data_IF_585368213358
#
_entry.id   IF_585368213358
#
_cell.length_a   1.000
_cell.length_b   1.000
_cell.length_c   1.000
_cell.angle_alpha   90.00
_cell.angle_beta   90.00
_cell.angle_gamma   90.00
#
_symmetry.space_group_name_H-M   'P 1'
#
loop_
_entity.id
_entity.type
_entity.pdbx_description
1 polymer ?
#
# COMPACT_ATOMS: atom_id res chain seq x y z
N UNK A 1 7.40 -3.98 12.65
CA UNK A 1 6.49 -2.56 12.68
C UNK A 1 4.87 -3.56 12.02
N UNK A 2 5.27 -4.29 10.97
CA UNK A 2 4.36 -5.25 10.17
C UNK A 2 3.38 -6.19 10.89
N UNK A 3 4.34 -6.78 12.01
CA UNK A 3 3.88 -7.61 13.04
C UNK A 3 2.90 -7.33 13.82
N UNK A 4 3.28 -5.91 14.58
CA UNK A 4 2.34 -5.47 15.35
C UNK A 4 1.32 -4.75 14.65
N UNK A 5 1.32 -4.43 13.73
CA UNK A 5 -0.03 -3.89 13.07
C UNK A 5 -1.21 -4.85 13.40
N UNK A 6 -0.56 -6.19 12.43
CA UNK A 6 -1.14 -7.91 12.41
C UNK A 6 -2.01 -7.93 13.73
N UNK A 7 -1.35 -7.69 14.93
CA UNK A 7 -1.16 -8.69 16.22
C UNK A 7 -2.55 -7.33 17.32
N UNK A 8 -2.81 -5.82 16.80
CA UNK A 8 -3.67 -5.00 17.22
C UNK A 8 -5.27 -5.11 15.54
N UNK A 9 -5.10 -6.05 14.94
CA UNK A 9 -6.03 -6.42 14.09
C UNK A 9 -5.97 -5.68 13.05
N UNK A 10 -5.10 -5.00 12.55
CA UNK A 10 -5.23 -4.05 10.66
C UNK A 10 -5.24 -5.14 10.03
N UNK A 11 -5.81 -4.78 8.82
CA UNK A 11 -5.53 -5.51 7.90
C UNK A 11 -4.58 -4.97 6.89
N UNK A 12 -3.50 -6.15 6.44
CA UNK A 12 -2.34 -6.33 5.63
C UNK A 12 -2.58 -6.27 4.29
N UNK A 13 -2.17 -5.52 3.08
CA UNK A 13 -2.26 -5.71 1.86
C UNK A 13 -1.25 -5.38 1.20
N UNK A 14 -0.84 -5.84 -0.28
CA UNK A 14 -0.08 -5.46 -0.96
C UNK A 14 -0.70 -5.15 -2.46
N UNK A 15 -0.42 -4.04 -3.13
CA UNK A 15 -0.62 -4.37 -3.96
C UNK A 15 0.63 -3.12 -5.00
N UNK A 16 0.48 -4.56 -6.31
CA UNK A 16 2.00 -4.04 -6.94
C UNK A 16 1.80 -4.25 -8.53
N UNK A 17 2.49 -3.23 -9.53
CA UNK A 17 2.27 -3.44 -10.71
C UNK A 17 3.02 -4.51 -11.16
N UNK A 18 3.84 -5.32 -10.68
CA UNK A 18 4.13 -6.87 -11.38
C UNK A 18 3.25 -8.10 -11.25
N UNK A 19 3.55 -8.83 -11.91
CA UNK A 19 2.41 -9.85 -12.15
C UNK A 19 1.80 -10.01 -11.09
N UNK A 20 0.31 -10.51 -11.12
CA UNK A 20 -0.33 -10.94 -9.96
C UNK A 20 0.50 -11.82 -9.41
N UNK A 21 1.18 -13.24 -10.66
CA UNK A 21 1.60 -14.61 -9.75
C UNK A 21 2.67 -14.50 -9.49
N UNK A 22 3.11 -13.62 -10.03
CA UNK A 22 4.82 -13.54 -9.63
C UNK A 22 4.58 -12.22 -7.70
N UNK A 23 3.67 -11.39 -7.93
CA UNK A 23 3.54 -11.21 -6.50
C UNK A 23 3.12 -12.22 -5.41
N UNK A 24 2.13 -13.09 -6.00
CA UNK A 24 2.02 -14.17 -5.04
C UNK A 24 2.98 -14.64 -4.80
N UNK A 25 3.85 -15.53 -5.26
CA UNK A 25 4.89 -16.15 -5.09
C UNK A 25 6.03 -15.61 -4.17
N UNK A 26 6.01 -14.04 -4.56
CA UNK A 26 7.20 -13.01 -4.03
C UNK A 26 6.93 -12.96 -2.72
N UNK A 27 6.01 -12.49 -2.06
CA UNK A 27 5.41 -12.28 -1.09
C UNK A 27 5.90 -13.05 0.30
N UNK A 28 5.23 -14.44 0.16
CA UNK A 28 5.59 -15.32 1.09
C UNK A 28 6.73 -15.70 1.26
N UNK A 29 7.98 -15.53 0.03
CA UNK A 29 8.95 -15.61 -0.34
C UNK A 29 10.09 -14.60 0.83
N UNK A 30 9.47 -13.65 0.61
CA UNK A 30 10.39 -12.45 1.73
C UNK A 30 9.90 -12.28 2.91
N UNK A 31 8.58 -12.21 3.14
CA UNK A 31 7.47 -11.94 4.33
C UNK A 31 7.38 -12.89 5.34
N UNK A 32 7.26 -14.49 4.53
CA UNK A 32 6.18 -15.39 5.34
C UNK A 32 4.83 -15.42 4.82
N UNK A 33 4.79 -16.58 4.86
CA UNK A 33 2.72 -16.76 4.93
C UNK A 33 2.32 -16.13 5.76
N UNK A 34 1.20 -15.57 5.66
CA UNK A 34 0.11 -15.03 6.78
C UNK A 34 0.49 -14.01 6.93
N UNK A 35 1.49 -13.08 6.72
CA UNK A 35 1.65 -11.76 7.30
C UNK A 35 -0.12 -10.55 6.43
N UNK A 36 0.22 -10.98 4.98
CA UNK A 36 -0.31 -10.00 4.06
C UNK A 36 -1.77 -10.91 3.96
N UNK A 37 -3.04 -10.30 4.68
CA UNK A 37 -4.33 -10.46 4.14
C UNK A 37 -5.00 -10.67 2.67
N UNK A 38 -4.47 -9.79 2.26
CA UNK A 38 -4.77 -9.67 0.87
C UNK A 38 -3.21 -9.47 -0.72
N UNK A 39 -3.40 -9.97 -1.26
CA UNK A 39 -1.92 -10.12 -2.05
C UNK A 39 -2.78 -9.55 -3.78
N UNK A 40 -2.23 -8.24 -4.21
CA UNK A 40 -2.64 -8.10 -5.42
C UNK A 40 -1.46 -7.42 -6.61
N UNK A 41 -1.13 -8.13 -7.61
CA UNK A 41 -0.49 -8.02 -8.31
C UNK A 41 -1.43 -7.15 -9.86
N UNK A 42 -0.35 -7.02 -11.05
CA UNK A 42 -1.16 -6.92 -12.33
C UNK A 42 -1.79 -8.09 -12.44
N UNK A 43 -3.01 -8.02 -13.05
CA UNK A 43 -4.01 -9.18 -13.66
C UNK A 43 -4.41 -8.33 -15.06
N UNK A 44 -4.72 -9.14 -16.12
CA UNK A 44 -5.03 -9.04 -17.27
C UNK A 44 -6.11 -8.38 -17.01
N UNK A 45 -6.83 -7.34 -17.43
CA UNK A 45 -8.08 -7.02 -18.04
C UNK A 45 -7.92 -5.67 -16.72
N UNK A 46 -7.08 -5.34 -15.74
CA UNK A 46 -7.01 -4.62 -14.72
C UNK A 46 -6.23 -3.83 -14.87
N UNK A 47 -6.54 -2.65 -15.08
CA UNK A 47 -5.41 -1.29 -15.24
C UNK A 47 -4.49 -1.44 -14.08
N UNK A 48 -3.32 -0.72 -14.00
CA UNK A 48 -2.00 -0.95 -13.46
C UNK A 48 -2.35 0.94 -12.74
N UNK A 49 -1.70 0.79 -11.50
CA UNK A 49 -1.31 2.18 -10.95
C UNK A 49 -0.90 3.13 -12.15
N UNK A 50 -0.66 4.34 -12.28
CA UNK A 50 -1.62 4.85 -10.79
C UNK A 50 -2.94 4.84 -11.18
N UNK A 51 -3.95 3.93 -11.35
CA UNK A 51 -5.26 3.74 -11.81
C UNK A 51 -5.66 3.20 -10.25
N UNK A 52 -7.14 3.50 -9.96
CA UNK A 52 -7.20 3.33 -8.63
C UNK A 52 -7.78 2.35 -8.61
N UNK A 53 -8.01 1.22 -9.36
CA UNK A 53 -8.61 -0.13 -9.32
C UNK A 53 -8.52 -0.96 -8.66
N UNK A 54 -6.97 -1.44 -8.46
CA UNK A 54 -6.68 -2.18 -7.57
C UNK A 54 -6.97 -1.78 -6.41
N UNK A 55 -6.58 -0.91 -5.87
CA UNK A 55 -7.60 0.06 -4.21
C UNK A 55 -8.68 -0.42 -3.94
N UNK A 56 -9.24 -0.24 -4.91
CA UNK A 56 -10.88 -0.30 -4.85
C UNK A 56 -11.50 -1.86 -4.93
N UNK A 57 -10.04 -2.51 -5.45
CA UNK A 57 -10.77 -4.25 -5.73
C UNK A 57 -10.14 -4.44 -3.84
N UNK A 58 -8.80 -4.15 -3.52
CA UNK A 58 -8.67 -4.66 -2.36
C UNK A 58 -9.46 -4.12 -1.07
N UNK A 59 -9.90 -2.62 -1.06
CA UNK A 59 -10.86 -1.94 -0.59
C UNK A 59 -12.01 -3.17 -0.37
N UNK A 60 -13.17 -3.10 -0.96
CA UNK A 60 -13.86 -3.88 -1.71
C UNK A 60 -13.68 -5.65 -1.00
N UNK A 61 -12.59 -6.78 -1.20
CA UNK A 61 -11.83 -7.87 -0.28
C UNK A 61 -12.22 -7.79 0.66
N UNK A 62 -11.22 -6.26 1.44
CA UNK A 62 -11.34 -6.37 2.48
C UNK A 62 -12.64 -5.72 3.61
N UNK A 63 -13.75 -5.37 2.75
CA UNK A 63 -14.71 -4.83 3.47
C UNK A 63 -14.84 -3.90 4.48
N UNK A 64 -13.59 -2.78 3.94
CA UNK A 64 -13.22 -1.68 4.81
C UNK A 64 -14.22 -0.73 3.98
N UNK A 65 -13.97 0.38 4.40
CA UNK A 65 -13.61 2.35 3.46
C UNK A 65 -12.79 2.97 3.62
N UNK A 66 -12.90 3.68 2.48
CA UNK A 66 -11.75 4.67 1.94
C UNK A 66 -11.29 5.19 3.07
N UNK A 67 -11.47 5.82 4.09
CA UNK A 67 -11.56 6.37 5.52
C UNK A 67 -10.79 5.48 6.19
N UNK A 68 -10.71 4.45 6.18
CA UNK A 68 -10.27 3.49 7.30
C UNK A 68 -8.49 2.58 6.51
N UNK A 69 -8.46 3.13 5.49
CA UNK A 69 -7.61 3.03 4.45
C UNK A 69 -6.25 3.49 4.72
N UNK A 70 -4.60 3.47 4.65
CA UNK A 70 -3.35 3.94 4.92
C UNK A 70 -2.96 3.34 3.02
N UNK A 71 -2.38 4.37 2.60
CA UNK A 71 -1.79 3.64 1.48
C UNK A 71 -0.31 4.13 2.15
N UNK A 72 0.62 3.00 1.79
CA UNK A 72 1.78 3.63 2.15
C UNK A 72 2.76 2.95 0.58
N UNK A 73 3.51 3.98 0.50
CA UNK A 73 4.72 3.45 -0.99
C UNK A 73 5.04 4.35 -1.08
N UNK A 74 6.78 4.43 -2.08
CA UNK A 74 7.49 4.72 -2.24
C UNK A 74 8.24 5.47 -3.41
N UNK A 75 7.08 5.42 -4.12
CA UNK A 75 7.30 6.61 -5.43
C UNK A 75 5.68 7.51 -5.87
N UNK A 76 6.10 8.53 -6.78
CA UNK A 76 4.79 9.12 -7.28
C UNK A 76 4.23 8.66 -7.52
N UNK A 77 4.33 7.41 -8.51
CA UNK A 77 2.96 6.29 -8.80
C UNK A 77 2.04 6.13 -8.07
N UNK A 78 2.98 5.86 -6.61
CA UNK A 78 2.06 5.11 -5.42
C UNK A 78 0.95 5.91 -5.14
N UNK A 79 1.97 7.81 -5.05
CA UNK A 79 1.29 8.69 -4.75
C UNK A 79 0.09 8.76 -4.94
N UNK A 80 0.29 9.01 -6.49
CA UNK A 80 -0.94 9.07 -7.19
C UNK A 80 -2.03 8.34 -7.39
N UNK A 81 -1.92 7.08 -6.70
CA UNK A 81 -2.84 6.12 -6.69
C UNK A 81 -3.78 6.33 -5.80
N UNK A 82 -2.83 7.10 -5.20
CA UNK A 82 -3.44 6.95 -3.15
C UNK A 82 -4.60 8.18 -3.34
N UNK A 83 -4.24 9.58 -4.15
CA UNK A 83 -5.03 10.72 -4.55
C UNK A 83 -6.00 10.21 -5.74
N UNK A 84 -6.04 9.19 -6.34
CA UNK A 84 -6.80 9.27 -7.45
C UNK A 84 -7.95 7.94 -6.86
N UNK A 85 -7.76 7.43 -6.03
CA UNK A 85 -8.42 6.55 -5.18
C UNK A 85 -9.14 7.11 -4.19
N UNK A 86 -8.92 8.27 -3.42
CA UNK A 86 -9.35 8.70 -2.31
C UNK A 86 -9.16 8.27 -0.55
N UNK A 87 -7.71 7.97 -0.94
CA UNK A 87 -7.51 7.12 0.72
C UNK A 87 -6.05 7.99 0.75
N UNK A 88 -5.96 7.53 2.55
CA UNK A 88 -4.93 8.76 2.85
C UNK A 88 -3.86 8.12 2.37
N UNK A 89 -2.35 8.69 2.44
CA UNK A 89 -1.23 8.22 2.07
C UNK A 89 -0.01 8.69 2.75
N UNK A 90 0.98 7.35 3.00
CA UNK A 90 2.28 7.62 3.40
C UNK A 90 3.04 7.93 2.70
N UNK A 91 4.09 8.58 2.17
CA UNK A 91 5.21 8.50 1.44
C UNK A 91 6.35 8.00 1.97
N UNK A 92 7.15 6.62 2.17
CA UNK A 92 8.43 6.50 2.56
C UNK A 92 9.75 6.94 2.07
N UNK A 93 10.53 7.16 2.72
CA UNK A 93 11.91 8.01 1.86
C UNK A 93 13.47 6.52 2.06
N UNK A 94 12.99 5.18 2.25
CA UNK A 94 13.99 4.57 2.50
C UNK A 94 13.64 3.41 1.19
N UNK A 95 12.70 4.20 0.27
CA UNK A 95 12.65 3.41 -1.16
C UNK A 95 13.70 4.19 -2.37
N UNK A 96 13.40 3.65 -3.46
CA UNK A 96 14.21 4.55 -4.51
C UNK A 96 13.53 5.97 -4.94
N UNK A 97 12.83 6.49 -4.06
CA UNK A 97 12.44 7.92 -4.66
C UNK A 97 12.41 8.92 -3.47
N UNK A 98 12.58 9.96 -3.62
CA UNK A 98 13.14 11.10 -2.92
C UNK A 98 11.28 11.52 -2.21
N UNK A 99 11.76 12.31 -1.23
CA UNK A 99 10.76 13.51 -1.00
C UNK A 99 10.14 14.56 -1.42
N UNK A 100 10.77 15.01 -2.37
CA UNK A 100 10.34 15.92 -3.18
C UNK A 100 9.24 15.26 -4.04
N UNK A 101 9.66 14.38 -4.74
CA UNK A 101 9.02 13.09 -5.79
C UNK A 101 7.40 12.97 -4.88
N UNK A 102 7.61 12.70 -3.68
CA UNK A 102 6.58 11.77 -2.88
C UNK A 102 5.43 13.61 -2.82
N UNK A 103 5.81 14.08 -2.20
CA UNK A 103 5.33 15.14 -1.99
C UNK A 103 4.51 16.02 -3.23
N UNK A 104 5.04 16.18 -4.43
CA UNK A 104 4.86 16.40 -5.98
C UNK A 104 3.86 15.66 -5.96
N UNK A 105 3.29 14.53 -5.72
CA UNK A 105 2.83 13.35 -6.23
C UNK A 105 1.58 13.23 -5.37
N UNK A 106 1.35 14.02 -4.14
CA UNK A 106 0.21 14.23 -3.39
C UNK A 106 0.30 13.35 -2.13
N UNK A 107 1.68 13.02 -1.59
CA UNK A 107 1.92 12.17 -0.67
C UNK A 107 1.51 12.91 0.88
N UNK A 108 0.57 12.80 1.73
CA UNK A 108 -0.42 13.12 2.89
C UNK A 108 0.74 13.51 4.11
N UNK A 109 1.50 12.41 4.11
CA UNK A 109 2.50 12.25 5.09
C UNK A 109 3.43 11.43 4.58
N UNK A 110 4.58 12.35 5.49
CA UNK A 110 6.46 11.14 4.99
C UNK A 110 6.66 10.46 6.39
N UNK A 111 7.47 9.40 6.05
CA UNK A 111 7.79 8.46 7.50
C UNK A 111 9.16 8.43 6.35
N UNK A 112 10.13 8.67 7.32
CA UNK A 112 11.82 8.30 6.89
C UNK A 112 11.81 7.25 7.46
N UNK A 113 11.04 6.37 8.64
CA UNK A 113 11.67 5.10 9.29
C UNK A 113 10.70 4.65 9.23
N UNK A 114 10.44 3.31 8.86
CA UNK A 114 9.42 2.10 9.45
C UNK A 114 8.38 2.29 10.29
N UNK A 115 8.80 2.68 11.78
CA UNK A 115 7.72 2.68 13.10
C UNK A 115 6.97 4.17 13.14
N UNK A 116 7.22 5.22 12.30
CA UNK A 116 6.80 6.24 11.90
C UNK A 116 5.68 6.35 11.32
N UNK A 117 5.24 4.96 10.45
CA UNK A 117 4.04 4.87 9.98
C UNK A 117 2.72 4.38 11.20
N UNK A 118 3.19 4.11 12.13
CA UNK A 118 2.41 3.40 13.42
C UNK A 118 1.30 4.98 13.82
N UNK A 119 2.25 6.25 13.84
CA UNK A 119 1.51 7.52 14.10
C UNK A 119 0.16 7.70 13.59
N UNK A 120 -0.07 7.09 12.49
CA UNK A 120 -1.45 7.59 11.28
C UNK A 120 -2.12 6.36 11.29
N UNK A 121 -1.82 5.22 11.82
CA UNK A 121 -2.38 4.14 11.97
C UNK A 121 -3.52 4.27 12.81
N UNK A 122 -5.14 4.06 12.52
CA UNK A 122 -6.35 4.62 13.24
C UNK A 122 -6.92 3.29 13.98
N UNK A 123 -6.91 2.89 15.14
CA UNK A 123 -7.43 1.99 15.82
C UNK A 123 -9.16 1.94 16.56
#
# INVERSE_FOLDING_TARGET
MLGELKRQGILLAVASNKYHEATVALIPAYFGEGLFDFVFGQREGIPIKPDPTIVYDIIKAAGVRKEEVLYVGDSGVDMQTAVNSGVTSVGVTWGFRDREELLANGAQYIADEPYEIMKWVRL
#
